data_IF_971699829278
#
_entry.id   IF_971699829278
#
_cell.length_a   1.000
_cell.length_b   1.000
_cell.length_c   1.000
_cell.angle_alpha   90.00
_cell.angle_beta   90.00
_cell.angle_gamma   90.00
#
_symmetry.space_group_name_H-M   'P 1'
#
loop_
_entity.id
_entity.type
_entity.pdbx_description
1 polymer ?
#
# COMPACT_ATOMS: atom_id res chain seq x y z
N UNK A 1 6.08 -6.72 42.02
CA UNK A 1 6.30 -7.29 40.72
C UNK A 1 5.25 -8.08 39.87
N UNK A 2 4.86 -7.31 38.67
CA UNK A 2 3.75 -7.26 37.86
C UNK A 2 3.85 -8.41 36.96
N UNK A 3 3.87 -9.48 37.00
CA UNK A 3 3.89 -10.32 35.74
C UNK A 3 2.87 -10.26 34.71
N UNK A 4 3.14 -9.79 33.92
CA UNK A 4 2.47 -9.50 32.10
C UNK A 4 2.26 -10.74 31.41
N UNK A 5 1.16 -11.48 31.84
CA UNK A 5 0.65 -12.69 30.69
C UNK A 5 0.91 -12.42 28.98
N UNK A 6 2.44 -13.17 29.16
CA UNK A 6 2.46 -13.34 27.57
C UNK A 6 1.03 -13.78 26.03
N UNK A 7 0.90 -13.23 26.20
CA UNK A 7 -0.29 -13.25 24.59
C UNK A 7 0.79 -13.96 23.94
N UNK A 8 0.16 -15.80 23.84
CA UNK A 8 0.63 -16.57 22.37
C UNK A 8 0.01 -15.82 21.06
N UNK A 9 0.93 -15.12 20.04
CA UNK A 9 0.01 -15.06 18.75
C UNK A 9 0.13 -15.99 18.11
N UNK A 10 -0.94 -16.36 17.42
CA UNK A 10 -1.50 -17.08 16.28
C UNK A 10 -0.35 -16.62 15.35
N UNK A 11 -0.32 -17.60 14.96
CA UNK A 11 0.86 -17.76 13.79
C UNK A 11 -0.05 -17.27 12.50
N UNK A 12 0.21 -16.70 11.37
CA UNK A 12 -0.38 -16.17 10.47
C UNK A 12 -0.42 -17.40 9.29
N UNK A 13 -1.27 -18.41 9.03
CA UNK A 13 -1.57 -19.05 7.98
C UNK A 13 -1.26 -18.47 6.66
N UNK A 14 -0.32 -19.44 6.10
CA UNK A 14 0.11 -18.74 4.68
C UNK A 14 -0.94 -19.44 3.96
N UNK A 15 -1.29 -18.04 3.64
CA UNK A 15 -1.96 -17.95 2.09
C UNK A 15 -1.53 -18.09 1.12
N UNK A 16 -2.05 -18.94 0.25
CA UNK A 16 -1.14 -19.17 -1.21
C UNK A 16 -2.28 -18.30 -2.51
N UNK A 17 -1.97 -17.05 -2.85
CA UNK A 17 -2.51 -16.57 -3.68
C UNK A 17 -2.05 -17.65 -5.31
N UNK A 18 -3.31 -17.21 -5.76
CA UNK A 18 -3.03 -17.72 -7.43
C UNK A 18 -2.23 -16.82 -8.29
N UNK A 19 -2.21 -17.01 -9.90
CA UNK A 19 -1.12 -16.21 -10.72
C UNK A 19 -2.21 -15.13 -11.11
N UNK A 20 -3.60 -15.39 -10.86
CA UNK A 20 -4.42 -14.30 -11.65
C UNK A 20 -4.78 -12.80 -10.72
N UNK A 21 -5.11 -13.65 -9.34
CA UNK A 21 -4.75 -12.75 -7.82
C UNK A 21 -3.19 -11.84 -8.32
N UNK A 22 -2.41 -12.76 -8.12
CA UNK A 22 -0.84 -11.82 -8.53
C UNK A 22 -0.71 -11.23 -9.80
N UNK A 23 -1.17 -10.83 -10.00
CA UNK A 23 -0.90 -9.87 -11.75
C UNK A 23 -2.60 -8.88 -11.31
N UNK A 24 -3.49 -9.14 -10.45
CA UNK A 24 -4.24 -8.04 -10.19
C UNK A 24 -3.45 -7.53 -9.19
N UNK A 25 -2.90 -7.99 -7.93
CA UNK A 25 -2.39 -6.92 -7.20
C UNK A 25 -1.29 -6.27 -8.04
N UNK A 26 -0.43 -6.56 -9.12
CA UNK A 26 0.52 -5.99 -9.72
C UNK A 26 -0.02 -4.90 -10.61
N UNK A 27 -1.08 -5.30 -11.11
CA UNK A 27 -1.90 -4.00 -11.87
C UNK A 27 -2.17 -3.05 -11.26
N UNK A 28 -2.70 -3.37 -10.01
CA UNK A 28 -3.45 -2.29 -8.69
C UNK A 28 -2.13 -1.35 -8.50
N UNK A 29 -1.18 -1.93 -8.07
CA UNK A 29 -0.07 -1.63 -7.42
C UNK A 29 0.63 0.00 -8.26
N UNK A 30 0.59 -0.37 -9.66
CA UNK A 30 1.31 0.17 -10.68
C UNK A 30 0.38 0.91 -11.56
N UNK A 31 -1.06 0.79 -10.88
CA UNK A 31 -1.84 2.03 -11.44
C UNK A 31 -2.15 3.13 -10.40
N UNK A 32 -1.85 2.94 -8.86
CA UNK A 32 -1.43 3.63 -7.83
C UNK A 32 -0.41 4.18 -7.96
N UNK A 33 0.71 3.55 -8.35
CA UNK A 33 1.75 4.27 -9.03
C UNK A 33 1.71 5.60 -9.57
N UNK A 34 1.20 5.30 -10.85
CA UNK A 34 1.21 6.18 -11.74
C UNK A 34 0.42 7.15 -11.96
N UNK A 35 -0.54 6.96 -11.19
CA UNK A 35 -1.95 7.94 -10.70
C UNK A 35 -1.24 9.01 -9.28
N UNK A 36 -0.62 8.69 -8.84
CA UNK A 36 0.17 9.24 -8.02
C UNK A 36 1.41 10.21 -8.28
N UNK A 37 2.43 9.19 -9.27
CA UNK A 37 3.64 10.09 -10.38
C UNK A 37 2.74 11.56 -10.96
N UNK A 38 1.67 11.15 -11.53
CA UNK A 38 0.70 11.95 -12.11
C UNK A 38 0.26 13.23 -11.48
N UNK A 39 -0.18 12.70 -10.14
CA UNK A 39 -0.60 14.08 -8.91
C UNK A 39 0.71 14.75 -8.60
N UNK A 40 1.71 14.16 -8.66
CA UNK A 40 3.15 14.96 -7.99
C UNK A 40 3.14 15.32 -8.98
N UNK A 41 3.31 15.18 -10.18
CA UNK A 41 3.22 16.27 -11.09
C UNK A 41 2.81 17.08 -12.01
N UNK A 42 0.97 17.22 -11.45
CA UNK A 42 0.21 18.38 -11.68
C UNK A 42 0.20 19.16 -10.70
N UNK A 43 0.68 18.86 -9.28
CA UNK A 43 1.07 19.80 -7.94
C UNK A 43 2.57 20.20 -8.03
N UNK A 44 3.25 19.86 -8.76
CA UNK A 44 4.55 20.44 -9.09
C UNK A 44 4.32 21.70 -10.07
N UNK A 45 3.13 21.25 -10.58
CA UNK A 45 3.05 21.82 -12.08
C UNK A 45 2.21 23.81 -11.68
N UNK A 46 1.55 23.19 -10.26
CA UNK A 46 0.61 24.76 -9.57
C UNK A 46 -0.84 23.86 -10.00
N UNK A 47 -1.48 22.68 -10.55
CA UNK A 47 -2.69 22.41 -11.16
C UNK A 47 -3.36 22.41 -9.80
N UNK A 48 -2.85 21.48 -8.74
CA UNK A 48 -3.58 20.94 -7.61
C UNK A 48 -3.08 22.01 -6.36
N UNK A 49 -4.15 22.34 -5.81
CA UNK A 49 -3.91 23.73 -4.68
C UNK A 49 -3.91 22.89 -3.49
N UNK A 50 -3.55 23.10 -1.90
CA UNK A 50 -3.73 23.02 -1.26
C UNK A 50 -2.30 21.97 -0.91
N UNK A 51 -2.73 20.98 0.22
CA UNK A 51 -1.58 19.91 0.23
C UNK A 51 -1.75 18.51 -0.48
N UNK A 52 -0.32 18.44 -0.91
CA UNK A 52 -0.63 16.77 -1.49
C UNK A 52 0.07 15.65 -1.19
N UNK A 53 -0.82 14.77 -0.48
CA UNK A 53 -0.04 13.57 0.00
C UNK A 53 0.60 12.60 -1.00
N UNK A 54 1.57 11.99 -1.01
CA UNK A 54 1.57 11.24 -2.09
C UNK A 54 1.93 9.51 -1.10
N UNK A 55 1.44 8.56 -1.29
CA UNK A 55 1.90 7.33 -0.44
C UNK A 55 2.31 6.36 -1.63
N UNK A 56 3.39 6.87 -2.76
CA UNK A 56 4.72 6.55 -3.44
C UNK A 56 5.35 5.35 -2.72
N UNK A 57 5.52 4.66 -2.68
CA UNK A 57 6.55 3.18 -1.82
C UNK A 57 5.60 2.62 -1.27
N UNK A 58 4.46 2.82 -0.97
CA UNK A 58 3.52 2.21 0.16
C UNK A 58 2.28 1.18 -0.57
N UNK A 59 2.05 1.29 -2.06
CA UNK A 59 0.93 0.52 -2.69
C UNK A 59 0.95 -0.93 -2.16
N UNK A 60 1.73 -1.83 -1.95
CA UNK A 60 1.34 -2.88 -0.78
C UNK A 60 0.57 -3.08 0.29
N UNK A 61 0.50 -2.00 1.23
CA UNK A 61 -0.44 -1.81 2.02
C UNK A 61 -1.28 -1.35 2.05
N UNK A 62 -1.88 -1.07 0.90
CA UNK A 62 -3.67 -0.71 0.48
C UNK A 62 -4.22 -2.26 -0.35
N UNK A 63 -3.12 -2.89 -1.42
CA UNK A 63 -3.11 -3.76 -2.13
C UNK A 63 -3.70 -4.95 -1.47
N UNK A 64 -2.72 -5.74 -0.38
CA UNK A 64 -2.31 -6.89 0.29
C UNK A 64 -2.67 -6.72 1.51
#
# INVERSE_FOLDING_TARGET
MATTARKTSKRASNKQFDNDQLTTFYKDMLLIRRFEEKAGQLYGMGLIGGFCHLYIGQEAVVVG
#
